data_IF_168405289715
#
_entry.id   IF_168405289715
#
_cell.length_a   1.000
_cell.length_b   1.000
_cell.length_c   1.000
_cell.angle_alpha   90.00
_cell.angle_beta   90.00
_cell.angle_gamma   90.00
#
_symmetry.space_group_name_H-M   'P 1'
#
loop_
_entity.id
_entity.type
_entity.pdbx_description
1 polymer ?
#
# COMPACT_ATOMS: atom_id res chain seq x y z
N UNK A 1 7.25 -14.72 -9.83
CA UNK A 1 6.35 -15.68 -9.00
C UNK A 1 5.03 -15.83 -9.58
N UNK A 2 4.50 -16.60 -9.21
CA UNK A 2 3.23 -17.41 -9.46
C UNK A 2 2.06 -16.77 -9.11
N UNK A 3 1.50 -15.43 -9.25
CA UNK A 3 0.23 -15.72 -8.55
C UNK A 3 -0.90 -15.53 -9.00
N UNK A 4 -1.41 -15.86 -10.55
CA UNK A 4 -2.58 -16.44 -11.39
C UNK A 4 -2.31 -18.13 -11.38
N UNK A 5 -3.54 -18.81 -11.10
CA UNK A 5 -3.73 -20.19 -11.02
C UNK A 5 -3.21 -21.35 -12.39
N UNK A 6 -3.59 -20.36 -13.57
CA UNK A 6 -3.13 -20.82 -15.19
C UNK A 6 -1.58 -20.49 -15.44
N UNK A 7 -0.60 -20.01 -14.17
CA UNK A 7 0.90 -19.68 -14.53
C UNK A 7 1.48 -21.08 -14.33
N UNK A 8 1.61 -21.61 -15.28
CA UNK A 8 2.50 -22.81 -14.83
C UNK A 8 4.60 -23.07 -14.30
N UNK A 9 4.90 -21.52 -15.64
CA UNK A 9 6.44 -21.66 -15.15
C UNK A 9 6.55 -20.31 -14.79
N UNK A 10 7.90 -19.65 -14.53
CA UNK A 10 8.27 -18.45 -14.34
C UNK A 10 9.93 -18.96 -14.31
N UNK A 11 10.05 -18.13 -15.55
CA UNK A 11 11.99 -18.01 -16.04
C UNK A 11 12.59 -17.97 -14.93
N UNK A 12 13.90 -18.43 -14.89
CA UNK A 12 14.79 -18.70 -13.66
C UNK A 12 15.18 -17.24 -13.53
N UNK A 13 15.77 -16.05 -14.35
CA UNK A 13 16.12 -15.16 -13.90
C UNK A 13 15.21 -14.01 -13.50
N UNK A 14 14.05 -14.26 -13.93
CA UNK A 14 12.92 -13.19 -13.31
C UNK A 14 12.44 -12.70 -12.01
N UNK A 15 13.01 -13.91 -11.04
CA UNK A 15 12.98 -13.39 -9.64
C UNK A 15 14.45 -12.49 -9.21
N UNK A 16 15.19 -12.89 -9.89
CA UNK A 16 16.18 -12.19 -9.34
C UNK A 16 16.13 -10.62 -10.17
N UNK A 17 16.09 -10.45 -11.14
CA UNK A 17 15.78 -9.22 -12.14
C UNK A 17 14.91 -8.23 -10.97
N UNK A 18 13.73 -8.78 -10.84
CA UNK A 18 12.48 -8.18 -10.27
C UNK A 18 12.54 -7.89 -8.62
N UNK A 19 13.46 -8.50 -7.79
CA UNK A 19 14.83 -8.34 -6.64
C UNK A 19 14.78 -7.02 -6.63
N UNK A 20 16.18 -6.80 -7.61
CA UNK A 20 16.86 -5.49 -8.22
C UNK A 20 15.67 -4.48 -8.79
N UNK A 21 15.36 -4.47 -9.82
CA UNK A 21 14.24 -3.97 -9.80
C UNK A 21 13.50 -2.78 -9.02
N UNK A 22 13.26 -4.04 -7.28
CA UNK A 22 12.13 -3.50 -6.91
C UNK A 22 12.99 -2.78 -5.85
N UNK A 23 14.16 -3.21 -5.60
CA UNK A 23 14.99 -2.36 -4.69
C UNK A 23 15.21 -0.78 -5.07
N UNK A 24 15.52 -0.77 -6.59
CA UNK A 24 15.74 0.39 -7.07
C UNK A 24 14.29 0.93 -7.00
N UNK A 25 13.47 0.59 -7.25
CA UNK A 25 12.29 1.18 -7.38
C UNK A 25 11.86 2.00 -5.46
N UNK A 26 12.11 1.45 -4.35
CA UNK A 26 12.07 1.55 -3.14
C UNK A 26 12.77 2.56 -3.08
N UNK A 27 14.22 2.74 -3.55
CA UNK A 27 15.03 3.62 -2.98
C UNK A 27 14.86 4.97 -3.73
N UNK A 28 14.64 4.75 -4.94
CA UNK A 28 14.20 5.96 -5.79
C UNK A 28 12.73 6.74 -5.25
N UNK A 29 11.91 6.07 -4.82
CA UNK A 29 10.57 6.22 -4.54
C UNK A 29 10.55 6.90 -3.15
N UNK A 30 11.36 6.19 -2.04
CA UNK A 30 11.55 6.76 -0.54
C UNK A 30 12.08 7.93 -0.80
N UNK A 31 13.63 8.17 -1.50
CA UNK A 31 14.59 9.60 -1.66
C UNK A 31 13.16 10.90 -2.23
N UNK A 32 12.46 10.15 -3.35
CA UNK A 32 11.32 11.43 -4.12
C UNK A 32 10.62 11.64 -2.62
N UNK A 33 9.70 10.90 -1.95
CA UNK A 33 8.62 11.28 -1.09
C UNK A 33 9.53 11.81 0.31
N UNK A 34 10.80 11.96 0.25
CA UNK A 34 11.57 12.60 1.10
C UNK A 34 11.49 14.08 0.75
N UNK A 35 11.60 14.16 -0.43
CA UNK A 35 12.06 15.68 -0.73
C UNK A 35 10.88 16.54 -0.25
N UNK A 36 9.81 15.60 -0.35
CA UNK A 36 8.24 16.90 0.03
C UNK A 36 7.99 17.07 2.07
N UNK A 37 9.22 15.78 2.56
CA UNK A 37 9.00 15.90 3.75
C UNK A 37 9.99 17.14 4.24
N UNK A 38 11.09 17.45 3.18
CA UNK A 38 12.34 18.02 3.54
C UNK A 38 11.24 19.76 3.08
N UNK A 39 10.64 19.37 1.99
CA UNK A 39 10.00 20.83 1.62
C UNK A 39 8.95 21.51 2.80
N UNK A 40 8.42 20.16 3.18
CA UNK A 40 7.35 20.89 4.45
C UNK A 40 8.31 21.08 5.59
N UNK A 41 9.19 21.10 5.91
CA UNK A 41 10.07 21.83 7.09
C UNK A 41 10.56 20.78 8.06
N UNK A 42 9.71 19.05 7.53
CA UNK A 42 9.68 17.93 8.72
C UNK A 42 10.94 16.74 8.81
N UNK A 43 11.03 16.33 9.88
CA UNK A 43 11.50 15.36 9.49
C UNK A 43 11.14 14.12 9.86
N UNK A 44 10.22 13.90 9.64
CA UNK A 44 9.06 12.65 9.22
C UNK A 44 8.80 12.27 8.68
N UNK A 45 8.78 11.05 7.52
CA UNK A 45 7.92 10.76 6.59
C UNK A 45 6.55 10.23 6.49
N UNK A 46 5.64 11.07 6.19
CA UNK A 46 4.34 11.18 6.16
C UNK A 46 3.70 10.26 5.01
N UNK A 47 2.60 9.52 5.22
CA UNK A 47 1.93 8.80 4.25
C UNK A 47 1.50 9.83 2.83
N UNK A 48 1.36 11.18 3.51
CA UNK A 48 1.05 12.36 2.17
C UNK A 48 2.19 12.65 1.65
N UNK A 49 3.62 12.21 2.37
CA UNK A 49 4.72 12.92 1.36
C UNK A 49 4.82 11.68 0.07
N UNK A 50 4.13 10.25 0.63
CA UNK A 50 4.05 9.11 -0.19
C UNK A 50 2.99 9.46 -1.01
N UNK A 51 2.01 10.16 -1.03
CA UNK A 51 1.28 9.90 -2.05
C UNK A 51 0.77 11.30 -2.87
N UNK A 52 2.15 12.73 -2.73
CA UNK A 52 2.43 13.93 -3.37
C UNK A 52 3.62 12.84 -4.35
N UNK A 53 4.78 12.28 -3.89
CA UNK A 53 5.58 11.69 -4.30
C UNK A 53 5.27 10.71 -5.75
N UNK A 54 4.03 9.79 -5.74
CA UNK A 54 3.26 8.91 -6.39
C UNK A 54 3.17 9.87 -7.72
N UNK A 55 2.11 11.28 -7.28
CA UNK A 55 1.84 12.26 -8.31
C UNK A 55 2.71 12.90 -9.02
N UNK A 56 4.07 12.92 -8.91
CA UNK A 56 5.08 13.52 -9.55
C UNK A 56 5.40 13.10 -10.64
N UNK A 57 4.91 11.86 -11.33
CA UNK A 57 4.92 11.58 -12.59
C UNK A 57 4.15 10.34 -13.17
N UNK A 58 3.81 10.21 -14.19
CA UNK A 58 3.21 8.95 -15.01
C UNK A 58 3.89 7.69 -14.72
N UNK A 59 4.92 7.33 -14.47
CA UNK A 59 5.65 6.23 -14.38
C UNK A 59 4.75 5.51 -12.91
N UNK A 60 4.42 6.63 -12.11
CA UNK A 60 3.81 6.36 -10.80
C UNK A 60 2.42 5.77 -10.70
N UNK A 61 1.86 6.00 -12.00
CA UNK A 61 0.31 6.03 -12.16
C UNK A 61 -0.01 4.93 -11.44
N UNK A 62 0.33 3.16 -11.44
CA UNK A 62 -0.18 2.18 -10.72
C UNK A 62 -0.21 2.42 -9.99
N UNK A 63 0.20 2.91 -8.81
CA UNK A 63 0.36 3.43 -7.03
C UNK A 63 -1.10 4.40 -7.00
N UNK A 64 -1.60 4.99 -7.73
CA UNK A 64 -2.93 5.49 -7.31
C UNK A 64 -4.05 5.04 -6.85
N UNK A 65 -4.19 3.21 -7.41
CA UNK A 65 -4.99 2.28 -6.79
C UNK A 65 -4.86 1.95 -5.90
N UNK A 66 -3.86 2.30 -4.91
CA UNK A 66 -3.30 1.28 -4.11
C UNK A 66 -3.19 2.23 -2.82
N UNK A 67 -2.55 3.36 -3.20
CA UNK A 67 -2.40 4.04 -2.17
C UNK A 67 -3.56 4.96 -1.73
N UNK A 68 -4.13 5.23 -0.30
CA UNK A 68 -4.80 6.29 0.15
C UNK A 68 -4.97 7.47 -0.65
N UNK A 69 -6.27 8.23 -0.83
CA UNK A 69 -5.81 9.66 -0.93
C UNK A 69 -5.74 10.38 0.04
N UNK A 70 -5.51 11.36 0.23
CA UNK A 70 -5.33 12.26 1.63
C UNK A 70 -6.17 12.55 2.17
N UNK A 71 -7.41 12.08 1.55
CA UNK A 71 -9.06 12.38 2.47
C UNK A 71 -9.72 11.25 3.12
N UNK A 72 -9.22 9.92 2.61
CA UNK A 72 -9.28 8.82 2.73
C UNK A 72 -8.80 7.69 4.09
N UNK A 73 -7.98 8.62 4.88
CA UNK A 73 -7.46 7.67 5.79
C UNK A 73 -8.20 7.91 7.16
N UNK A 74 -9.96 8.19 6.98
CA UNK A 74 -10.59 7.86 8.09
C UNK A 74 -11.47 6.69 8.05
N UNK A 75 -11.42 6.14 6.54
CA UNK A 75 -12.95 5.49 6.41
C UNK A 75 -12.31 4.17 6.01
N UNK A 76 -11.14 3.72 6.09
CA UNK A 76 -10.50 2.04 6.18
C UNK A 76 -10.18 1.22 7.56
N UNK A 77 -10.05 2.60 8.88
CA UNK A 77 -9.88 2.22 10.29
C UNK A 77 -11.45 1.61 11.04
N UNK A 78 -12.66 1.76 10.54
CA UNK A 78 -14.04 1.87 10.84
C UNK A 78 -14.58 0.00 10.20
N UNK A 79 -14.14 -0.57 9.46
CA UNK A 79 -14.68 -1.82 9.01
C UNK A 79 -13.91 -2.78 9.54
N UNK A 80 -12.89 -2.76 10.06
CA UNK A 80 -12.46 -4.01 10.96
C UNK A 80 -12.55 -4.67 12.50
N UNK A 81 -13.40 -3.77 13.00
CA UNK A 81 -13.99 -4.03 14.67
C UNK A 81 -15.11 -4.15 14.97
N UNK A 82 -16.09 -4.28 13.81
CA UNK A 82 -17.46 -4.65 13.69
C UNK A 82 -17.74 -6.46 13.89
N UNK A 83 -16.60 -7.58 13.98
CA UNK A 83 -17.14 -8.57 13.58
C UNK A 83 -16.63 -9.49 15.10
N UNK A 84 -16.80 -8.88 16.32
CA UNK A 84 -16.85 -9.76 17.21
C UNK A 84 -17.60 -8.70 18.38
N UNK A 85 -18.36 -9.76 18.90
CA UNK A 85 -19.76 -9.63 19.97
C UNK A 85 -21.10 -9.84 18.85
N UNK A 86 -22.04 -10.55 19.06
CA UNK A 86 -23.01 -11.10 18.73
C UNK A 86 -23.62 -12.26 18.51
N UNK A 87 -23.16 -13.05 19.70
CA UNK A 87 -24.03 -14.59 19.75
C UNK A 87 -23.70 -15.21 21.17
N UNK A 88 -24.09 -14.55 22.03
CA UNK A 88 -24.84 -14.81 22.89
C UNK A 88 -25.88 -14.25 24.05
N UNK A 89 -26.95 -14.89 23.40
CA UNK A 89 -27.81 -14.46 24.24
C UNK A 89 -29.45 -15.12 23.39
N UNK A 90 -29.73 -16.10 23.51
CA UNK A 90 -31.33 -16.97 23.54
C UNK A 90 -31.12 -18.03 24.09
N UNK A 91 -31.66 -17.87 25.48
CA UNK A 91 -32.36 -18.93 26.55
C UNK A 91 -33.98 -18.75 26.29
N UNK A 92 -34.37 -19.34 26.25
CA UNK A 92 -35.76 -19.95 26.74
C UNK A 92 -37.32 -19.48 26.04
N UNK A 93 -38.16 -20.14 26.35
CA UNK A 93 -39.72 -20.25 25.30
C UNK A 93 -39.62 -20.95 24.25
N UNK A 94 -40.26 -21.95 23.68
CA UNK A 94 -41.28 -22.85 24.77
C UNK A 94 -41.12 -24.33 24.24
#
# INVERSE_FOLDING_TARGET
MKVEENVKMVASEVPILFSLAAEKFIEEFTLRAWMHTEESKRKILQATDIAKAAKTTSMYDFLMYILPDEEAGLVRRSKNENNAIDTSEESEED
#
